data_IF_049858674350
#
_entry.id   IF_049858674350
#
_cell.length_a   1.000
_cell.length_b   1.000
_cell.length_c   1.000
_cell.angle_alpha   90.00
_cell.angle_beta   90.00
_cell.angle_gamma   90.00
#
_symmetry.space_group_name_H-M   'P 1'
#
loop_
_entity.id
_entity.type
_entity.pdbx_description
1 polymer ?
#
# COMPACT_ATOMS: atom_id res chain seq x y z
N UNK A 1 11.81 -20.18 11.46
CA UNK A 1 12.40 -18.72 10.79
C UNK A 1 12.74 -17.61 11.45
N UNK A 2 13.83 -17.23 10.37
CA UNK A 2 14.93 -16.07 11.30
C UNK A 2 14.19 -14.68 11.79
N UNK A 3 14.18 -13.94 12.50
CA UNK A 3 13.56 -12.97 13.45
C UNK A 3 14.74 -12.01 12.52
N UNK A 4 13.63 -11.26 11.80
CA UNK A 4 14.35 -9.91 10.97
C UNK A 4 13.59 -8.72 11.62
N UNK A 5 14.89 -7.60 11.78
CA UNK A 5 13.87 -6.23 11.88
C UNK A 5 14.05 -5.69 10.15
N UNK A 6 13.03 -4.91 9.84
CA UNK A 6 13.12 -4.55 7.90
C UNK A 6 12.82 -2.94 8.45
N UNK A 7 13.69 -2.44 7.52
CA UNK A 7 13.80 -1.16 7.41
C UNK A 7 13.30 -0.77 5.84
N UNK A 8 12.16 0.40 5.49
CA UNK A 8 11.75 0.74 4.34
C UNK A 8 11.37 2.10 5.12
N UNK A 9 11.34 2.95 3.97
CA UNK A 9 11.16 4.58 4.36
C UNK A 9 9.37 4.43 4.70
N UNK A 10 9.12 5.21 5.78
CA UNK A 10 7.66 5.67 6.06
C UNK A 10 7.22 7.40 5.59
N UNK A 11 7.80 8.16 6.49
CA UNK A 11 7.56 9.56 5.87
C UNK A 11 7.78 10.18 4.48
N UNK A 12 6.25 11.15 4.20
CA UNK A 12 6.55 11.69 3.26
C UNK A 12 5.21 11.35 2.67
N UNK A 13 5.80 10.25 1.22
CA UNK A 13 4.92 9.17 0.56
C UNK A 13 4.16 8.04 1.09
N UNK A 14 3.52 8.07 2.06
CA UNK A 14 2.73 7.32 3.26
C UNK A 14 2.14 5.73 2.51
N UNK A 15 1.00 6.29 1.41
CA UNK A 15 0.68 5.27 1.15
C UNK A 15 1.71 4.17 0.12
N UNK A 16 2.66 4.93 -0.79
CA UNK A 16 3.47 4.46 -1.11
C UNK A 16 4.45 3.62 -0.62
N UNK A 17 5.19 4.18 0.72
CA UNK A 17 6.10 3.72 1.15
C UNK A 17 5.28 2.50 2.25
N UNK A 18 4.10 2.24 2.88
CA UNK A 18 3.14 1.73 3.30
C UNK A 18 3.10 0.01 2.16
N UNK A 19 2.55 0.44 0.86
CA UNK A 19 2.82 -0.43 -0.14
C UNK A 19 3.95 -1.12 -0.37
N UNK A 20 5.44 -0.49 -0.54
CA UNK A 20 6.51 -1.02 -0.52
C UNK A 20 6.95 -1.75 1.19
N UNK A 21 6.89 -0.92 2.27
CA UNK A 21 6.76 -2.02 3.69
C UNK A 21 6.00 -2.95 3.52
N UNK A 22 5.02 -3.44 2.83
CA UNK A 22 3.97 -4.69 2.63
C UNK A 22 4.53 -5.86 1.61
N UNK A 23 5.16 -5.21 0.63
CA UNK A 23 5.83 -6.24 -0.68
C UNK A 23 7.54 -6.35 -0.03
N UNK A 24 8.05 -5.73 1.10
CA UNK A 24 9.57 -6.04 1.42
C UNK A 24 9.29 -7.40 2.93
N UNK A 25 7.78 -7.34 3.30
CA UNK A 25 7.50 -8.33 4.22
C UNK A 25 7.47 -9.10 3.93
N UNK A 26 6.60 -9.26 2.27
CA UNK A 26 6.13 -10.54 1.56
C UNK A 26 7.80 -11.13 1.46
N UNK A 27 8.65 -10.58 0.69
CA UNK A 27 9.55 -11.01 0.29
C UNK A 27 10.63 -11.81 1.50
N UNK A 28 10.53 -11.14 2.70
CA UNK A 28 11.02 -11.58 4.11
C UNK A 28 10.40 -12.84 4.05
N UNK A 29 9.24 -13.30 4.29
CA UNK A 29 8.39 -14.20 4.28
C UNK A 29 8.89 -15.18 3.48
N UNK A 30 8.99 -15.19 2.28
CA UNK A 30 9.11 -16.07 0.98
C UNK A 30 10.75 -16.42 1.16
N UNK A 31 11.37 -16.10 1.68
CA UNK A 31 12.78 -16.17 2.42
C UNK A 31 12.88 -17.47 3.46
N UNK A 32 11.75 -17.51 4.22
CA UNK A 32 11.57 -17.88 5.72
C UNK A 32 12.57 -17.26 6.75
N UNK A 33 12.19 -15.97 6.61
CA UNK A 33 12.13 -14.88 8.13
C UNK A 33 11.05 -14.20 8.38
N UNK A 34 11.09 -13.76 9.40
CA UNK A 34 10.12 -13.56 10.85
C UNK A 34 10.26 -11.66 10.75
N UNK A 35 9.91 -11.03 9.76
CA UNK A 35 10.14 -9.36 9.57
C UNK A 35 9.11 -8.68 10.26
N UNK A 36 9.91 -8.16 10.69
CA UNK A 36 9.20 -6.86 12.20
C UNK A 36 9.51 -5.52 11.89
N UNK A 37 8.42 -4.96 11.82
CA UNK A 37 8.35 -3.24 10.78
C UNK A 37 8.43 -2.33 11.70
N UNK A 38 8.82 -2.13 12.84
CA UNK A 38 7.94 -1.40 13.87
C UNK A 38 7.48 -0.16 13.73
N UNK A 39 8.29 0.57 12.17
CA UNK A 39 8.02 2.14 11.88
C UNK A 39 6.43 1.96 11.48
N UNK A 40 6.26 0.89 10.48
CA UNK A 40 5.23 0.53 10.27
C UNK A 40 3.95 0.54 11.26
N UNK A 41 4.01 -0.52 11.68
CA UNK A 41 3.81 -1.55 13.14
C UNK A 41 3.05 0.07 14.10
N UNK A 42 3.66 0.82 14.18
CA UNK A 42 3.49 1.42 15.62
C UNK A 42 3.05 2.97 15.08
N UNK A 43 2.87 2.70 13.81
CA UNK A 43 2.60 4.20 12.98
C UNK A 43 1.04 3.96 12.95
N UNK A 44 0.73 2.90 12.55
CA UNK A 44 -0.66 2.30 12.52
C UNK A 44 -1.56 2.84 13.56
N UNK A 45 -2.80 3.11 12.74
CA UNK A 45 -3.37 4.41 13.35
C UNK A 45 -4.11 4.01 14.72
N UNK A 46 -3.69 5.12 15.78
CA UNK A 46 -4.10 5.65 17.09
C UNK A 46 -3.03 4.51 17.81
N UNK A 47 -1.46 3.84 17.59
CA UNK A 47 -0.68 3.04 18.56
C UNK A 47 0.12 4.38 18.98
N UNK A 48 0.95 5.07 18.08
CA UNK A 48 1.78 6.01 18.27
C UNK A 48 1.64 7.14 17.68
N UNK A 49 1.92 8.32 17.59
CA UNK A 49 1.53 9.89 16.78
C UNK A 49 3.12 10.30 16.59
N UNK A 50 3.73 10.16 15.56
CA UNK A 50 4.74 10.07 14.84
C UNK A 50 5.31 11.97 14.92
N UNK A 51 3.85 12.44 15.46
CA UNK A 51 4.29 13.99 15.42
C UNK A 51 4.15 14.60 16.37
N UNK A 52 4.37 13.64 17.74
CA UNK A 52 4.77 13.51 19.05
C UNK A 52 5.78 13.18 19.42
N UNK A 53 6.49 14.06 19.56
CA UNK A 53 8.27 13.78 20.31
C UNK A 53 8.68 12.85 21.12
N UNK A 54 7.58 12.34 21.98
CA UNK A 54 7.63 11.33 23.05
C UNK A 54 6.93 10.04 22.34
N UNK A 55 6.02 10.35 21.95
CA UNK A 55 5.51 8.99 21.43
C UNK A 55 6.62 8.40 20.14
N UNK A 56 7.18 9.35 19.31
CA UNK A 56 7.97 9.18 18.54
C UNK A 56 9.09 8.34 19.25
N UNK A 57 9.60 8.43 19.86
CA UNK A 57 11.03 8.27 20.71
C UNK A 57 10.33 6.65 21.48
N UNK A 58 9.02 6.96 22.50
CA UNK A 58 8.89 5.46 22.53
C UNK A 58 8.28 4.58 21.25
N UNK A 59 8.11 5.02 20.10
CA UNK A 59 8.37 3.48 19.77
C UNK A 59 9.26 2.94 18.52
N UNK A 60 10.55 3.94 18.58
CA UNK A 60 11.85 4.02 18.67
C UNK A 60 12.73 3.15 19.42
N UNK A 61 12.04 3.55 20.70
CA UNK A 61 12.75 2.56 21.99
C UNK A 61 12.37 1.41 21.77
N UNK A 62 10.91 0.93 21.75
CA UNK A 62 10.36 -0.45 21.63
C UNK A 62 10.70 -1.19 20.20
N UNK A 63 10.92 -0.44 19.21
CA UNK A 63 11.67 -1.08 17.58
C UNK A 63 13.28 -1.72 18.26
N UNK A 64 14.00 -1.02 19.25
CA UNK A 64 15.24 -1.52 19.43
C UNK A 64 15.52 -2.50 20.47
N UNK A 65 14.28 -2.36 20.94
CA UNK A 65 13.96 -3.82 22.22
C UNK A 65 13.57 -4.75 21.46
N UNK A 66 13.16 -4.76 20.47
CA UNK A 66 12.77 -5.91 19.30
C UNK A 66 14.45 -6.45 18.61
N UNK A 67 15.27 -5.06 18.37
CA UNK A 67 15.72 -5.48 17.43
C UNK A 67 17.09 -6.19 18.17
N UNK A 68 17.08 -6.59 19.17
CA UNK A 68 18.17 -6.89 20.16
C UNK A 68 17.77 -8.44 19.93
N UNK A 69 16.49 -8.75 19.55
CA UNK A 69 15.93 -10.35 19.62
C UNK A 69 16.08 -10.84 18.23
N UNK A 70 16.60 -9.66 17.41
CA UNK A 70 16.43 -10.40 15.95
C UNK A 70 18.26 -10.45 15.53
N UNK A 71 17.91 -11.55 14.50
CA UNK A 71 19.26 -12.22 13.99
C UNK A 71 19.90 -10.96 12.88
N UNK A 72 19.19 -10.12 12.03
CA UNK A 72 19.56 -9.17 11.43
C UNK A 72 18.25 -8.30 11.03
N UNK A 73 19.05 -7.22 10.72
CA UNK A 73 18.25 -5.88 9.86
C UNK A 73 18.23 -6.47 8.52
N UNK A 74 17.35 -6.06 8.20
CA UNK A 74 16.87 -6.29 6.54
C UNK A 74 16.57 -5.28 6.31
N UNK A 75 17.49 -4.24 5.13
CA UNK A 75 16.74 -2.93 4.79
C UNK A 75 16.88 -2.86 3.13
N UNK A 76 15.65 -2.53 2.67
CA UNK A 76 15.31 -2.63 1.27
C UNK A 76 15.69 -1.02 0.67
N UNK A 77 15.97 -0.91 -0.30
CA UNK A 77 16.61 0.21 -0.92
C UNK A 77 16.44 0.91 -1.98
N UNK A 78 14.92 0.37 -2.44
CA UNK A 78 14.62 0.80 -4.26
C UNK A 78 14.12 2.20 -3.81
N UNK A 79 13.30 2.72 -2.56
CA UNK A 79 13.27 4.36 -2.13
C UNK A 79 14.02 5.07 -1.77
N UNK A 80 15.76 4.94 -1.94
CA UNK A 80 16.68 5.25 -1.27
C UNK A 80 16.71 5.35 0.69
N UNK A 81 17.50 5.58 1.16
CA UNK A 81 17.66 5.32 2.75
C UNK A 81 17.13 6.29 3.46
N UNK A 82 15.95 6.43 4.06
CA UNK A 82 15.46 7.97 4.79
C UNK A 82 16.28 7.91 6.46
N UNK A 83 16.11 9.31 6.88
CA UNK A 83 16.50 9.37 8.24
C UNK A 83 16.60 8.15 9.28
N UNK A 84 15.37 8.15 9.43
CA UNK A 84 14.34 6.89 10.06
C UNK A 84 15.25 5.68 9.88
N UNK A 85 15.44 5.48 8.70
CA UNK A 85 16.50 4.18 8.55
C UNK A 85 17.96 4.19 8.77
N UNK A 86 18.49 5.34 8.65
CA UNK A 86 19.62 5.14 8.88
C UNK A 86 19.79 5.34 10.35
N UNK A 87 19.02 6.07 11.23
CA UNK A 87 19.23 5.72 12.65
C UNK A 87 18.71 4.61 13.14
N UNK A 88 18.19 3.48 12.66
CA UNK A 88 17.79 1.91 12.67
C UNK A 88 19.26 0.91 12.58
N UNK A 89 19.87 1.49 11.09
CA UNK A 89 21.12 1.35 10.91
C UNK A 89 22.30 0.95 11.58
N UNK A 90 22.06 2.64 12.19
CA UNK A 90 23.58 3.10 13.26
C UNK A 90 23.24 1.92 14.29
N UNK A 91 21.80 1.80 15.07
CA UNK A 91 21.40 1.17 15.96
C UNK A 91 21.60 -0.72 15.79
N UNK A 92 21.65 -0.79 14.69
CA UNK A 92 21.92 -2.66 14.59
C UNK A 92 23.32 -2.40 14.14
N UNK A 93 24.01 -1.78 13.86
CA UNK A 93 25.27 -1.57 13.76
C UNK A 93 26.33 -1.34 15.83
N UNK A 94 25.91 -0.54 16.48
CA UNK A 94 25.80 -0.55 17.84
C UNK A 94 25.52 -1.87 18.51
N UNK A 95 24.15 -2.83 17.95
CA UNK A 95 24.44 -4.18 18.53
C UNK A 95 24.94 -4.89 18.29
N UNK A 96 25.68 -4.67 17.43
CA UNK A 96 26.13 -5.88 16.43
C UNK A 96 25.48 -6.78 15.86
N UNK A 97 24.44 -6.09 15.27
CA UNK A 97 23.41 -7.08 14.72
C UNK A 97 23.57 -6.84 13.27
N UNK A 98 23.84 -7.67 12.45
CA UNK A 98 24.49 -8.09 11.16
C UNK A 98 22.93 -7.09 10.42
N UNK A 99 23.66 -6.45 8.79
CA UNK A 99 23.02 -5.72 8.00
C UNK A 99 22.77 -6.32 6.64
N UNK A 100 21.72 -6.56 6.24
CA UNK A 100 21.96 -7.41 4.72
C UNK A 100 20.98 -5.99 4.19
N UNK A 101 21.41 -5.53 3.21
CA UNK A 101 20.54 -4.58 2.08
C UNK A 101 20.29 -5.70 1.00
N UNK A 102 19.12 -4.62 0.52
CA UNK A 102 18.24 -6.00 -0.51
C UNK A 102 17.18 -4.79 -1.24
N UNK A 103 16.65 -5.37 -2.70
CA UNK A 103 15.74 -4.50 -3.72
C UNK A 103 15.02 -5.66 -3.92
N UNK A 104 13.96 -5.06 -4.58
CA UNK A 104 12.49 -5.99 -4.68
C UNK A 104 13.15 -5.13 -6.15
N UNK A 105 13.68 -6.24 -7.05
CA UNK A 105 13.74 -5.88 -8.51
C UNK A 105 11.96 -5.80 -9.47
N UNK A 106 11.03 -6.60 -8.76
CA UNK A 106 9.88 -6.04 -9.45
C UNK A 106 8.83 -5.20 -8.18
N UNK A 107 9.52 -4.78 -7.36
CA UNK A 107 8.65 -3.54 -6.82
C UNK A 107 8.23 -2.39 -7.12
N UNK A 108 7.22 -2.39 -7.61
CA UNK A 108 6.70 -1.31 -8.50
C UNK A 108 7.06 0.27 -8.33
N UNK A 109 7.86 0.28 -9.36
CA UNK A 109 7.86 1.67 -9.54
C UNK A 109 6.95 2.27 -10.41
N UNK A 110 6.02 1.56 -11.13
CA UNK A 110 4.96 2.39 -11.91
C UNK A 110 3.49 2.16 -10.66
N UNK A 111 2.64 3.01 -11.19
CA UNK A 111 1.66 2.93 -10.25
C UNK A 111 0.68 2.78 -11.53
N UNK A 112 -0.46 1.62 -11.26
CA UNK A 112 -1.30 1.15 -12.95
C UNK A 112 -2.29 2.48 -13.39
N UNK A 113 -2.39 2.29 -14.59
CA UNK A 113 -2.83 3.82 -14.97
C UNK A 113 -4.31 3.41 -14.85
N UNK A 114 -4.89 4.79 -14.80
CA UNK A 114 -6.59 4.91 -14.74
C UNK A 114 -7.10 3.86 -15.81
N UNK A 115 -6.49 3.48 -16.96
CA UNK A 115 -7.12 2.49 -17.93
C UNK A 115 -7.27 1.02 -17.18
N UNK A 116 -5.56 0.74 -16.83
CA UNK A 116 -5.34 -0.55 -16.35
C UNK A 116 -6.82 -0.91 -15.06
N UNK A 117 -6.62 0.31 -14.04
CA UNK A 117 -7.69 -0.03 -13.12
C UNK A 117 -9.04 -0.21 -13.47
N UNK A 118 -9.03 0.18 -14.51
CA UNK A 118 -10.59 0.39 -15.20
C UNK A 118 -11.30 -1.12 -15.85
N UNK A 119 -10.20 -1.73 -16.89
CA UNK A 119 -9.64 -2.72 -17.38
C UNK A 119 -10.21 -3.99 -16.21
N UNK A 120 -9.33 -3.83 -15.25
CA UNK A 120 -9.51 -5.05 -14.09
C UNK A 120 -11.16 -5.17 -13.50
N UNK A 121 -11.36 -4.10 -13.25
CA UNK A 121 -12.59 -3.51 -12.32
C UNK A 121 -13.42 -4.36 -13.55
N UNK A 122 -13.63 -3.49 -14.79
CA UNK A 122 -14.64 -4.22 -16.05
C UNK A 122 -14.73 -5.70 -16.01
N UNK A 123 -13.46 -6.31 -15.85
CA UNK A 123 -13.30 -7.78 -15.77
C UNK A 123 -14.04 -8.35 -14.63
N UNK A 124 -13.79 -8.11 -13.50
CA UNK A 124 -13.94 -8.30 -12.11
C UNK A 124 -15.66 -8.11 -11.91
N UNK A 125 -16.09 -6.97 -12.74
CA UNK A 125 -17.96 -6.97 -11.79
C UNK A 125 -18.33 -7.24 -13.34
N UNK A 126 -18.18 -8.14 -14.88
CA UNK A 126 -19.22 -8.17 -15.82
C UNK A 126 -19.27 -6.72 -16.09
N UNK A 127 -18.82 -5.39 -16.08
CA UNK A 127 -19.25 -4.02 -16.84
C UNK A 127 -18.37 -2.97 -17.50
N UNK A 128 -18.59 -3.48 -18.60
CA UNK A 128 -17.76 -2.36 -19.76
C UNK A 128 -17.72 -1.38 -19.36
N UNK A 129 -16.57 -0.92 -19.51
CA UNK A 129 -15.62 0.61 -19.48
C UNK A 129 -16.86 1.91 -20.04
N UNK A 130 -17.94 1.86 -21.02
CA UNK A 130 -18.33 2.61 -21.67
C UNK A 130 -20.00 2.60 -20.20
N UNK A 131 -20.43 1.13 -19.68
CA UNK A 131 -21.28 1.54 -18.88
C UNK A 131 -21.08 2.09 -18.12
N UNK A 132 -19.58 1.96 -17.01
CA UNK A 132 -19.02 2.59 -15.67
C UNK A 132 -19.10 4.25 -16.34
N UNK A 133 -19.11 4.75 -17.56
CA UNK A 133 -19.03 5.93 -17.79
C UNK A 133 -20.72 6.79 -17.65
N UNK A 134 -21.90 5.87 -17.95
CA UNK A 134 -22.98 6.00 -18.77
C UNK A 134 -23.43 6.37 -17.44
N UNK A 135 -24.62 7.24 -17.49
CA UNK A 135 -26.12 7.51 -16.37
C UNK A 135 -26.63 6.57 -15.88
N UNK A 136 -26.27 4.96 -16.15
CA UNK A 136 -26.96 4.25 -15.49
C UNK A 136 -26.90 4.17 -13.97
N UNK A 137 -27.72 3.90 -13.17
CA UNK A 137 -27.84 4.14 -11.82
C UNK A 137 -28.32 3.02 -11.02
N UNK A 138 -28.53 1.85 -11.73
CA UNK A 138 -28.58 0.48 -11.60
C UNK A 138 -27.54 -0.14 -10.30
N UNK A 139 -28.13 -0.38 -9.24
CA UNK A 139 -26.91 -0.99 -7.92
C UNK A 139 -25.38 -1.69 -8.27
N UNK A 140 -25.46 -3.05 -8.98
CA UNK A 140 -24.45 -3.45 -10.07
C UNK A 140 -23.64 -2.45 -10.79
N UNK A 141 -24.01 -1.45 -11.12
CA UNK A 141 -23.51 -0.84 -12.25
C UNK A 141 -22.63 0.60 -10.97
N UNK A 142 -23.42 0.64 -10.15
CA UNK A 142 -22.81 2.14 -9.46
C UNK A 142 -22.07 1.48 -8.13
N UNK A 143 -22.38 -0.24 -7.75
CA UNK A 143 -21.08 -0.74 -7.30
C UNK A 143 -19.42 -0.62 -8.10
N UNK A 144 -19.25 -1.25 -9.25
CA UNK A 144 -18.65 -1.71 -10.46
C UNK A 144 -17.79 0.04 -10.57
N UNK A 145 -18.69 0.98 -10.61
CA UNK A 145 -17.81 2.28 -10.80
C UNK A 145 -17.58 2.66 -9.70
N UNK A 146 -18.04 2.73 -8.09
CA UNK A 146 -17.24 3.01 -7.27
C UNK A 146 -16.05 2.46 -6.94
N UNK A 147 -16.60 0.92 -7.34
CA UNK A 147 -14.85 0.70 -7.18
C UNK A 147 -13.90 1.00 -8.15
N UNK A 148 -13.91 1.18 -8.94
CA UNK A 148 -13.34 1.74 -10.58
C UNK A 148 -12.84 3.45 -10.08
N UNK A 149 -13.63 3.97 -9.43
CA UNK A 149 -13.05 5.33 -8.62
C UNK A 149 -12.06 5.59 -7.28
N UNK A 150 -12.54 4.43 -6.95
CA UNK A 150 -12.00 4.44 -5.16
C UNK A 150 -10.57 3.78 -5.44
N UNK A 151 -10.30 2.83 -6.45
CA UNK A 151 -9.02 2.12 -7.06
C UNK A 151 -8.12 2.72 -7.79
N UNK A 152 -9.16 3.57 -8.71
CA UNK A 152 -8.00 5.37 -9.31
C UNK A 152 -7.49 5.99 -8.28
N UNK A 153 -8.07 6.53 -7.22
CA UNK A 153 -7.96 7.41 -6.35
C UNK A 153 -6.64 6.65 -5.67
N UNK A 154 -7.11 5.50 -5.29
CA UNK A 154 -5.61 4.50 -3.95
C UNK A 154 -4.54 4.42 -4.54
N UNK A 155 -4.68 3.92 -6.44
CA UNK A 155 -3.34 4.12 -6.51
C UNK A 155 -2.98 5.14 -7.61
N UNK A 156 -3.57 5.87 -8.01
CA UNK A 156 -2.87 7.13 -8.42
C UNK A 156 -2.90 8.45 -7.96
N UNK A 157 -3.11 8.16 -6.61
CA UNK A 157 -3.67 9.24 -5.51
C UNK A 157 -4.30 10.65 -6.66
N UNK A 158 -5.14 10.18 -7.24
CA UNK A 158 -5.77 10.99 -8.20
C UNK A 158 -7.04 12.01 -7.43
N UNK A 159 -7.11 12.94 -7.36
CA UNK A 159 -8.35 14.11 -6.63
C UNK A 159 -9.41 13.80 -7.54
N UNK A 160 -10.41 14.53 -6.84
CA UNK A 160 -11.94 14.08 -7.48
C UNK A 160 -12.45 14.42 -8.65
N UNK A 161 -11.52 15.53 -9.44
CA UNK A 161 -11.75 16.18 -10.79
C UNK A 161 -10.94 15.20 -11.78
N UNK A 162 -9.78 14.66 -11.47
CA UNK A 162 -9.39 14.31 -12.57
C UNK A 162 -9.70 12.28 -12.90
N UNK A 163 -10.04 11.97 -11.47
CA UNK A 163 -11.05 10.80 -11.84
C UNK A 163 -12.39 11.23 -12.33
N UNK A 164 -13.31 12.09 -12.21
CA UNK A 164 -14.34 12.57 -12.59
C UNK A 164 -14.33 12.42 -13.79
N UNK A 165 -12.98 13.40 -14.41
CA UNK A 165 -13.19 13.78 -16.39
C UNK A 165 -12.92 12.47 -16.75
N UNK A 166 -12.12 11.24 -16.12
CA UNK A 166 -11.24 10.16 -16.76
C UNK A 166 -13.24 8.92 -16.75
N UNK A 167 -13.93 9.32 -15.74
CA UNK A 167 -15.07 8.59 -15.87
C UNK A 167 -16.45 9.38 -16.61
N UNK A 168 -15.92 10.60 -16.73
CA UNK A 168 -17.32 11.46 -17.57
C UNK A 168 -18.37 11.73 -16.40
N UNK A 169 -17.46 11.82 -15.57
CA UNK A 169 -18.75 12.37 -13.94
C UNK A 169 -17.95 13.08 -13.24
N UNK A 170 -19.38 14.20 -12.80
CA UNK A 170 -18.87 15.64 -11.56
C UNK A 170 -17.76 15.01 -10.64
N UNK A 171 -16.96 15.70 -9.98
CA UNK A 171 -16.18 16.11 -8.90
C UNK A 171 -16.79 15.17 -7.84
N UNK A 172 -18.00 15.83 -7.91
CA UNK A 172 -19.10 15.29 -6.11
C UNK A 172 -19.44 13.93 -6.91
N UNK A 173 -19.70 13.62 -7.63
CA UNK A 173 -19.94 12.26 -7.92
C UNK A 173 -19.05 11.53 -7.48
N UNK A 174 -17.69 11.67 -7.72
CA UNK A 174 -16.62 11.02 -7.24
C UNK A 174 -16.23 11.08 -5.83
N UNK A 175 -16.46 12.38 -5.57
CA UNK A 175 -16.21 12.48 -3.82
C UNK A 175 -17.63 11.80 -3.20
N UNK A 176 -18.49 11.53 -3.34
CA UNK A 176 -19.58 10.55 -3.17
C UNK A 176 -19.39 9.06 -3.02
N UNK A 177 -18.88 8.88 -4.15
CA UNK A 177 -18.53 7.38 -4.28
C UNK A 177 -17.66 6.97 -3.38
N UNK A 178 -16.32 8.09 -3.21
CA UNK A 178 -15.52 7.60 -2.57
C UNK A 178 -15.57 7.39 -1.00
N UNK A 179 -16.62 8.56 -0.59
CA UNK A 179 -17.15 8.53 1.07
C UNK A 179 -18.16 7.19 1.52
N UNK A 180 -18.64 6.85 0.26
CA UNK A 180 -19.79 5.37 0.55
C UNK A 180 -18.68 4.52 0.47
N UNK A 181 -17.14 4.44 -0.43
CA UNK A 181 -16.30 2.71 -0.51
C UNK A 181 -16.65 2.21 0.87
N UNK A 182 -16.21 2.72 1.76
CA UNK A 182 -16.22 1.76 3.17
C UNK A 182 -17.13 1.15 3.37
N UNK A 183 -18.42 2.14 3.27
CA UNK A 183 -19.92 1.39 3.51
C UNK A 183 -19.73 0.19 2.52
N UNK A 184 -19.87 0.39 1.55
CA UNK A 184 -19.62 -0.75 0.46
C UNK A 184 -18.61 -2.13 0.66
N UNK A 185 -17.13 -1.71 1.02
CA UNK A 185 -16.45 -2.35 0.88
C UNK A 185 -16.55 -3.44 3.21
N UNK A 186 -17.85 -3.18 3.72
CA UNK A 186 -18.50 -4.10 4.72
C UNK A 186 -19.36 -4.87 4.24
N UNK A 187 -19.60 -5.23 2.85
CA UNK A 187 -20.43 -6.44 2.59
C UNK A 187 -19.57 -7.23 2.18
N UNK A 188 -19.49 -8.31 1.79
CA UNK A 188 -18.62 -9.67 1.84
C UNK A 188 -18.50 -9.69 0.22
N UNK A 189 -18.87 -9.66 -0.68
CA UNK A 189 -19.27 -9.87 -1.88
C UNK A 189 -18.35 -8.76 -2.99
N UNK A 190 -18.65 -7.36 -2.24
CA UNK A 190 -18.25 -6.64 -3.14
C UNK A 190 -16.21 -6.42 -2.12
N UNK A 191 -16.14 -6.51 -0.93
CA UNK A 191 -14.80 -6.74 -0.79
C UNK A 191 -14.17 -7.84 -1.21
N UNK A 192 -14.75 -9.42 -1.30
CA UNK A 192 -13.88 -10.21 -2.34
C UNK A 192 -13.84 -9.74 -3.76
N UNK A 193 -14.46 -8.81 -4.42
CA UNK A 193 -14.34 -8.51 -5.54
C UNK A 193 -13.09 -7.17 -5.77
N UNK A 194 -13.33 -6.28 -4.55
CA UNK A 194 -12.38 -5.39 -4.79
C UNK A 194 -11.10 -6.56 -4.21
N UNK A 195 -10.54 -7.44 -3.47
CA UNK A 195 -9.57 -7.81 -3.23
C UNK A 195 -8.65 -8.97 -4.34
N UNK A 196 -9.89 -9.44 -5.33
CA UNK A 196 -9.68 -9.97 -6.84
C UNK A 196 -8.96 -8.92 -7.39
N UNK A 197 -9.34 -7.79 -7.73
CA UNK A 197 -8.91 -6.64 -8.49
C UNK A 197 -7.07 -6.06 -8.25
N UNK A 198 -7.56 -5.59 -6.96
CA UNK A 198 -6.24 -5.18 -6.49
C UNK A 198 -5.23 -7.15 -6.70
N UNK A 199 -5.40 -7.49 -6.43
CA UNK A 199 -4.49 -8.80 -6.72
C UNK A 199 -4.83 -9.02 -7.92
N UNK A 200 -5.23 -9.03 -9.23
CA UNK A 200 -5.28 -8.75 -10.31
C UNK A 200 -3.94 -7.72 -10.80
N UNK A 201 -4.48 -6.54 -10.63
CA UNK A 201 -3.24 -5.27 -10.71
C UNK A 201 -1.93 -5.37 -10.23
N UNK A 202 -2.06 -6.20 -9.09
CA UNK A 202 -0.38 -6.65 -8.30
C UNK A 202 0.64 -7.66 -9.71
N UNK A 203 -0.55 -8.68 -10.15
CA UNK A 203 0.04 -9.73 -11.06
C UNK A 203 0.40 -9.20 -12.68
N UNK A 204 -0.80 -8.16 -13.20
CA UNK A 204 -0.67 -7.70 -14.68
C UNK A 204 0.59 -6.31 -14.69
N UNK A 205 0.81 -5.94 -13.42
CA UNK A 205 2.38 -5.45 -13.61
C UNK A 205 3.46 -5.74 -13.12
N UNK A 206 3.79 -6.89 -13.14
CA UNK A 206 5.05 -8.37 -12.92
C UNK A 206 5.01 -9.06 -14.26
N UNK A 207 4.21 -9.02 -15.14
CA UNK A 207 4.02 -9.23 -16.52
C UNK A 207 4.72 -7.95 -17.64
N UNK A 208 4.02 -6.54 -17.00
CA UNK A 208 4.59 -5.80 -18.06
C UNK A 208 6.23 -4.67 -17.83
N UNK A 209 7.08 -5.43 -16.47
CA UNK A 209 8.43 -5.03 -16.11
C UNK A 209 9.14 -6.20 -16.35
N UNK A 210 8.55 -7.09 -17.39
CA UNK A 210 9.85 -8.33 -17.48
C UNK A 210 9.93 -8.32 -19.34
#
# INVERSE_FOLDING_TARGET
MKVVILETPYAGEIATHEDYCVAAMRDCLFKGEAPFASHMLYAFSNVLDDDLPLERELGMVAGFAWGRRAEKTVVYTDLGISPGMADGIEQAVKCSRDIEYRQLTTWRKHKPSMNMVAMVVTKEFDTPLHVLRSRNTYTQIVKARHAAMALCHKYNGAGPSKIGRFFHKDHSTVSHALSQFDRWNKCEDFSRAIRRCEKALNIAEVQNVV
#
